data_IF_325444425819
#
_entry.id   IF_325444425819
#
_cell.length_a   1.000
_cell.length_b   1.000
_cell.length_c   1.000
_cell.angle_alpha   90.00
_cell.angle_beta   90.00
_cell.angle_gamma   90.00
#
_symmetry.space_group_name_H-M   'P 1'
#
loop_
_entity.id
_entity.type
_entity.pdbx_description
1 polymer ?
#
# COMPACT_ATOMS: atom_id res chain seq x y z
N UNK A 1 10.79 9.28 13.38
CA UNK A 1 11.94 8.25 12.86
C UNK A 1 12.93 9.03 12.14
N UNK A 2 14.31 8.49 12.27
CA UNK A 2 15.79 8.88 12.06
C UNK A 2 17.00 8.45 11.88
N UNK A 3 17.68 8.43 10.90
CA UNK A 3 18.71 7.35 10.58
C UNK A 3 19.44 8.18 11.67
N UNK A 4 19.88 7.01 12.60
CA UNK A 4 20.97 6.88 13.81
C UNK A 4 22.64 7.40 13.54
N UNK A 5 22.97 6.79 12.34
CA UNK A 5 24.19 7.32 11.89
C UNK A 5 24.28 8.71 11.47
N UNK A 6 23.29 9.39 10.91
CA UNK A 6 23.09 10.42 10.78
C UNK A 6 23.18 12.06 11.89
N UNK A 7 21.99 11.25 12.69
CA UNK A 7 21.89 11.77 13.98
C UNK A 7 23.20 11.97 14.66
N UNK A 8 24.27 10.78 15.17
CA UNK A 8 25.46 11.08 15.34
C UNK A 8 26.21 12.04 15.14
N UNK A 9 26.43 11.38 13.76
CA UNK A 9 27.77 12.55 13.17
C UNK A 9 27.51 13.89 12.83
N UNK A 10 26.33 14.59 12.87
CA UNK A 10 25.78 15.68 12.88
C UNK A 10 25.78 16.53 14.59
N UNK A 11 25.88 15.59 15.05
CA UNK A 11 26.27 16.18 16.96
C UNK A 11 24.90 16.25 17.37
N UNK A 12 23.69 15.64 17.02
CA UNK A 12 22.17 15.48 17.54
C UNK A 12 22.38 14.97 18.67
N UNK A 13 22.75 13.81 18.31
CA UNK A 13 23.01 12.56 19.32
C UNK A 13 23.77 12.26 20.12
N UNK A 14 24.28 11.65 20.86
CA UNK A 14 25.47 10.99 21.20
C UNK A 14 25.09 9.54 20.99
N UNK A 15 26.17 8.45 20.70
CA UNK A 15 25.68 7.27 20.67
C UNK A 15 25.36 6.73 21.92
N UNK A 16 25.32 7.36 22.89
CA UNK A 16 25.14 6.81 24.34
C UNK A 16 23.24 7.01 24.38
N UNK A 17 22.80 8.21 23.77
CA UNK A 17 21.58 8.72 24.26
C UNK A 17 21.10 7.63 23.07
N UNK A 18 21.32 7.56 22.03
CA UNK A 18 21.06 6.51 21.39
C UNK A 18 20.48 5.64 21.76
N UNK A 19 21.83 4.71 22.69
CA UNK A 19 21.08 3.33 22.76
C UNK A 19 20.29 2.96 23.56
N UNK A 20 20.45 4.22 24.89
CA UNK A 20 19.73 4.27 25.62
C UNK A 20 17.73 5.32 25.59
N UNK A 21 17.97 5.54 24.48
CA UNK A 21 16.16 6.85 24.42
C UNK A 21 15.13 6.07 23.46
N UNK A 22 16.23 5.27 22.67
CA UNK A 22 15.47 4.71 20.99
C UNK A 22 16.20 3.67 20.87
N UNK A 23 14.99 3.02 20.12
CA UNK A 23 14.64 1.53 19.77
C UNK A 23 15.11 1.49 18.22
N UNK A 24 15.86 0.48 17.16
CA UNK A 24 15.78 0.80 16.18
C UNK A 24 14.23 0.25 15.58
N UNK A 25 13.91 0.61 14.35
CA UNK A 25 13.03 -0.01 13.73
C UNK A 25 13.48 -1.03 12.49
N UNK A 26 14.33 -0.25 12.09
CA UNK A 26 14.71 -0.66 10.87
C UNK A 26 16.57 -0.77 10.86
N UNK A 27 17.30 -1.51 9.92
CA UNK A 27 18.83 -1.31 10.17
C UNK A 27 18.90 0.10 9.84
N UNK A 28 19.66 0.55 11.34
CA UNK A 28 20.40 2.60 11.20
C UNK A 28 19.06 3.04 11.21
N UNK A 29 17.90 2.87 11.82
CA UNK A 29 16.85 3.53 11.73
C UNK A 29 16.29 3.26 13.23
N UNK A 30 15.69 4.78 13.85
CA UNK A 30 15.43 4.32 14.87
C UNK A 30 14.42 5.61 15.12
N UNK A 31 13.07 5.38 16.58
CA UNK A 31 12.46 5.88 17.09
C UNK A 31 12.42 5.92 18.65
N UNK A 32 11.64 6.93 19.16
CA UNK A 32 11.30 6.73 20.52
C UNK A 32 11.25 5.38 21.01
N UNK A 33 12.01 5.03 22.02
CA UNK A 33 11.57 3.83 22.59
C UNK A 33 9.82 3.67 22.90
N UNK A 34 9.12 4.37 23.55
CA UNK A 34 7.47 3.62 24.01
C UNK A 34 6.67 4.66 22.52
N UNK A 35 7.31 4.74 21.34
CA UNK A 35 5.99 4.62 20.49
C UNK A 35 5.73 3.83 19.88
N UNK A 36 4.64 3.49 19.64
CA UNK A 36 4.03 2.49 18.91
C UNK A 36 3.66 3.41 17.35
N UNK A 37 4.51 2.58 16.32
CA UNK A 37 4.68 2.77 15.13
C UNK A 37 3.73 2.81 13.87
N UNK A 38 2.81 3.93 13.70
CA UNK A 38 1.51 3.42 12.88
C UNK A 38 2.53 3.29 11.39
N UNK A 39 1.49 2.80 10.35
CA UNK A 39 2.14 2.34 8.87
C UNK A 39 2.67 3.91 8.38
N UNK A 40 2.32 4.78 8.06
CA UNK A 40 2.94 6.43 7.77
C UNK A 40 4.23 6.12 8.45
N UNK A 41 4.78 6.15 9.81
CA UNK A 41 5.67 5.68 10.16
C UNK A 41 6.81 4.71 9.60
N UNK A 42 5.96 4.01 9.86
CA UNK A 42 6.92 2.39 9.24
C UNK A 42 7.21 2.77 7.78
N UNK A 43 6.30 3.10 7.56
CA UNK A 43 6.56 4.08 5.87
C UNK A 43 7.88 4.66 5.64
N UNK A 44 7.82 5.81 6.17
CA UNK A 44 9.14 6.76 6.65
C UNK A 44 10.46 6.34 6.73
N UNK A 45 10.38 5.41 7.86
CA UNK A 45 11.43 4.36 8.57
C UNK A 45 11.97 3.63 7.03
N UNK A 46 11.24 2.77 6.36
CA UNK A 46 11.41 1.87 5.41
C UNK A 46 12.18 3.14 4.31
N UNK A 47 11.42 3.86 3.77
CA UNK A 47 12.33 4.50 2.75
C UNK A 47 13.40 5.11 3.28
N UNK A 48 13.98 5.57 4.58
CA UNK A 48 14.91 6.37 5.08
C UNK A 48 15.98 5.45 5.37
N UNK A 49 15.67 3.56 4.81
CA UNK A 49 16.58 2.74 5.14
C UNK A 49 16.51 2.17 3.60
N UNK A 50 16.46 2.48 2.67
CA UNK A 50 16.22 2.52 1.62
C UNK A 50 17.33 3.58 0.85
N UNK A 51 17.98 4.32 1.86
CA UNK A 51 18.71 5.11 1.49
C UNK A 51 18.08 6.58 0.88
N UNK A 52 16.64 6.43 1.02
CA UNK A 52 15.73 7.59 0.48
C UNK A 52 15.61 7.17 -1.34
N UNK A 53 15.51 6.15 -1.07
CA UNK A 53 15.70 5.82 -3.14
C UNK A 53 14.32 4.82 -3.28
N UNK A 54 13.93 4.24 -2.46
CA UNK A 54 12.64 3.19 -2.71
C UNK A 54 11.64 3.81 -2.97
N UNK A 55 10.62 3.13 -3.51
CA UNK A 55 9.40 4.10 -4.04
C UNK A 55 8.33 3.21 -3.13
N UNK A 56 7.39 3.78 -2.19
CA UNK A 56 6.01 2.89 -1.05
C UNK A 56 5.33 2.77 -2.43
N UNK A 57 4.63 1.36 -2.21
CA UNK A 57 3.83 0.37 -2.88
C UNK A 57 2.88 -0.55 -2.05
N UNK A 58 1.94 -1.15 -2.99
CA UNK A 58 0.92 -2.34 -2.39
C UNK A 58 0.28 -1.63 -1.35
N UNK A 59 -0.11 -2.50 -0.26
CA UNK A 59 -1.23 -1.64 1.35
C UNK A 59 -0.56 -1.11 1.45
N UNK A 60 0.46 -0.18 1.74
CA UNK A 60 1.23 1.14 2.33
C UNK A 60 0.47 2.39 1.12
N UNK A 61 1.18 1.81 0.49
CA UNK A 61 0.54 2.97 -1.00
C UNK A 61 -0.32 3.27 -1.00
N UNK A 62 -1.49 1.86 -0.78
CA UNK A 62 -3.22 2.30 -0.54
C UNK A 62 -3.48 3.42 0.65
N UNK A 63 -2.89 2.95 1.87
CA UNK A 63 -3.11 3.78 2.57
C UNK A 63 -2.82 5.33 2.63
N UNK A 64 -1.44 5.03 2.34
CA UNK A 64 -0.87 6.73 2.03
C UNK A 64 -2.24 7.61 0.89
N UNK A 65 -2.79 7.17 0.34
CA UNK A 65 -3.77 7.39 -0.85
C UNK A 65 -4.76 7.55 -0.27
N UNK A 66 -5.38 7.12 1.31
CA UNK A 66 -6.21 7.20 1.75
C UNK A 66 -7.30 5.84 2.09
N UNK A 67 -7.06 5.06 1.64
CA UNK A 67 -7.77 3.51 1.39
C UNK A 67 -7.72 3.19 3.25
N UNK A 68 -9.07 3.01 3.12
CA UNK A 68 -9.49 2.29 4.76
C UNK A 68 -8.91 0.94 5.01
N UNK A 69 -9.55 0.04 5.51
CA UNK A 69 -9.47 -1.30 6.66
C UNK A 69 -7.87 -1.80 6.35
N UNK A 70 -6.82 -1.12 6.08
CA UNK A 70 -5.21 -1.53 6.54
C UNK A 70 -4.98 -1.35 7.92
N UNK A 71 -4.56 -2.53 8.01
CA UNK A 71 -3.94 -2.92 9.64
C UNK A 71 -2.25 -1.76 9.81
N UNK A 72 -1.81 -1.14 10.21
CA UNK A 72 -0.90 -0.37 10.72
C UNK A 72 0.75 -1.09 10.56
N UNK A 73 0.29 -2.84 10.78
CA UNK A 73 1.48 -3.99 10.92
C UNK A 73 2.00 -4.51 9.69
N UNK A 74 1.11 -4.42 8.99
CA UNK A 74 1.27 -4.92 7.06
C UNK A 74 2.78 -4.62 6.84
N UNK A 75 3.08 -5.64 5.88
CA UNK A 75 4.48 -4.95 5.53
C UNK A 75 4.91 -4.06 4.60
N UNK A 76 6.02 -2.98 4.73
CA UNK A 76 5.82 -2.06 4.03
C UNK A 76 6.45 -2.50 3.07
N UNK A 77 5.88 -2.73 1.49
CA UNK A 77 6.39 -2.88 0.11
C UNK A 77 6.94 -1.51 -0.43
N UNK A 78 8.55 -2.01 -0.49
CA UNK A 78 9.15 -0.80 -1.63
C UNK A 78 9.51 -1.28 -2.74
N UNK A 79 8.91 -0.59 -4.35
CA UNK A 79 9.82 -0.88 -5.05
C UNK A 79 11.53 -0.47 -5.25
N UNK A 80 12.41 -1.36 -5.03
CA UNK A 80 13.72 -0.83 -4.77
C UNK A 80 14.47 -2.49 -4.84
N UNK A 81 15.38 -1.85 -5.28
CA UNK A 81 16.44 -3.53 -5.98
C UNK A 81 17.34 -3.20 -4.81
N UNK A 82 16.53 -4.48 -3.59
CA UNK A 82 17.36 -4.81 -2.59
C UNK A 82 17.24 -6.24 -2.33
N UNK A 83 18.13 -7.13 -2.45
CA UNK A 83 17.65 -8.61 -1.55
C UNK A 83 17.25 -8.65 -0.26
N UNK A 84 18.18 -8.02 0.78
CA UNK A 84 18.02 -8.26 2.00
C UNK A 84 17.12 -7.42 2.89
N UNK A 85 16.07 -7.09 2.84
CA UNK A 85 14.94 -6.52 3.83
C UNK A 85 15.20 -6.75 4.84
N UNK A 86 14.94 -5.85 5.95
CA UNK A 86 14.78 -6.10 7.43
C UNK A 86 13.52 -6.69 7.29
N UNK A 87 12.93 -7.50 8.99
CA UNK A 87 11.28 -7.76 8.39
C UNK A 87 10.78 -6.41 9.47
N UNK A 88 9.76 -7.07 8.20
CA UNK A 88 8.56 -6.05 7.76
C UNK A 88 8.90 -4.66 6.89
N UNK A 89 9.53 -5.19 6.18
CA UNK A 89 9.70 -4.66 4.66
C UNK A 89 10.14 -5.45 3.99
N UNK A 90 9.41 -5.46 2.24
CA UNK A 90 8.85 -6.28 1.60
C UNK A 90 9.90 -5.15 0.33
N UNK A 91 10.90 -6.18 -0.39
CA UNK A 91 11.29 -5.00 -1.77
C UNK A 91 11.21 -5.84 -2.65
N UNK A 92 10.67 -5.15 -3.61
CA UNK A 92 9.80 -5.39 -4.88
C UNK A 92 10.54 -5.45 -6.08
N UNK A 93 11.63 -6.10 -6.77
CA UNK A 93 12.65 -5.71 -7.90
C UNK A 93 11.92 -5.76 -9.63
N UNK A 94 10.97 -4.57 -9.39
CA UNK A 94 10.45 -4.28 -10.43
C UNK A 94 10.28 -3.37 -10.94
N UNK A 95 9.80 -3.00 -12.63
CA UNK A 95 9.93 -1.64 -13.26
C UNK A 95 8.69 -0.96 -12.68
N UNK A 96 9.17 0.47 -12.79
CA UNK A 96 8.36 1.24 -12.60
C UNK A 96 8.85 2.27 -13.47
N UNK A 97 8.08 3.42 -13.80
CA UNK A 97 8.06 4.07 -14.96
C UNK A 97 7.86 5.75 -14.05
N UNK A 98 8.33 6.61 -14.37
CA UNK A 98 8.44 8.07 -13.79
C UNK A 98 6.98 8.41 -13.73
N UNK A 99 6.01 8.16 -14.56
CA UNK A 99 4.25 8.67 -14.89
C UNK A 99 3.87 7.41 -13.77
N UNK A 100 4.49 7.16 -12.94
CA UNK A 100 3.82 5.85 -12.12
C UNK A 100 4.35 6.12 -10.90
N UNK A 101 4.92 6.98 -10.72
CA UNK A 101 5.39 7.38 -9.51
C UNK A 101 4.56 9.13 -8.96
N UNK A 102 4.21 8.95 -8.02
CA UNK A 102 3.75 10.20 -7.26
C UNK A 102 4.36 10.62 -5.70
N UNK A 103 3.88 11.74 -4.65
CA UNK A 103 4.12 11.77 -4.05
C UNK A 103 2.59 11.70 -2.67
N UNK A 104 2.62 11.45 -2.09
CA UNK A 104 1.96 11.07 -0.84
C UNK A 104 2.54 11.27 0.76
N UNK A 105 1.79 12.13 1.12
CA UNK A 105 2.43 12.34 2.91
C UNK A 105 3.92 13.07 2.92
N UNK A 106 4.92 13.37 2.05
CA UNK A 106 6.16 13.68 1.78
C UNK A 106 6.65 12.63 1.41
N UNK A 107 6.36 11.35 1.18
CA UNK A 107 6.93 10.02 0.56
C UNK A 107 6.64 9.95 -0.91
N UNK A 108 7.99 9.42 -1.50
CA UNK A 108 7.57 9.06 -3.39
C UNK A 108 6.80 6.95 -2.92
N UNK A 109 5.38 7.34 -3.94
CA UNK A 109 4.09 6.26 -3.36
C UNK A 109 4.31 6.00 -5.29
N UNK A 110 3.76 5.06 -5.37
CA UNK A 110 2.99 4.69 -6.82
C UNK A 110 1.90 5.49 -7.11
N UNK A 111 1.68 5.75 -7.89
CA UNK A 111 0.08 6.14 -8.50
C UNK A 111 -0.86 5.88 -7.91
N UNK A 112 -1.85 5.89 -7.96
CA UNK A 112 -3.43 5.36 -7.41
C UNK A 112 -3.51 4.17 -8.61
N UNK A 113 -3.42 4.78 -10.09
CA UNK A 113 -3.53 3.44 -10.87
C UNK A 113 -2.38 2.61 -10.57
N UNK A 114 -1.28 2.92 -10.42
CA UNK A 114 0.05 2.05 -10.61
C UNK A 114 -0.12 0.98 -9.13
N UNK A 115 -0.83 1.42 -7.59
CA UNK A 115 -1.09 0.69 -6.94
C UNK A 115 -2.34 0.14 -6.51
N UNK A 116 -3.47 0.37 -7.76
CA UNK A 116 -4.53 -0.56 -8.12
C UNK A 116 -3.88 -1.82 -9.00
N UNK A 117 -2.93 -1.35 -10.06
CA UNK A 117 -2.49 -2.53 -10.76
C UNK A 117 -1.81 -3.54 -9.90
N UNK A 118 -1.01 -3.36 -9.06
CA UNK A 118 -0.09 -3.94 -8.47
C UNK A 118 -1.17 -4.99 -7.20
N UNK A 119 -2.21 -3.94 -6.15
CA UNK A 119 -3.26 -5.28 -5.90
C UNK A 119 -3.45 -5.92 -6.54
N UNK A 120 -4.28 -5.32 -7.47
CA UNK A 120 -4.75 -6.40 -8.32
C UNK A 120 -4.39 -8.10 -9.10
N UNK A 121 -3.30 -7.65 -9.10
CA UNK A 121 -2.14 -8.68 -9.08
C UNK A 121 -1.74 -9.50 -8.83
N UNK A 122 -1.52 -9.36 -7.22
CA UNK A 122 -0.58 -9.67 -6.48
C UNK A 122 -1.35 -10.58 -5.57
N UNK A 123 -2.48 -9.87 -4.75
CA UNK A 123 -3.30 -10.17 -4.10
C UNK A 123 -4.60 -11.79 -4.92
N UNK A 124 -5.58 -12.14 -3.61
CA UNK A 124 -6.27 -13.51 -3.84
C UNK A 124 -7.20 -12.22 -4.31
N UNK A 125 -8.29 -12.99 -5.37
CA UNK A 125 -9.30 -12.20 -6.33
C UNK A 125 -10.22 -11.16 -4.83
N UNK A 126 -10.39 -12.33 -4.20
CA UNK A 126 -11.60 -11.10 -3.28
C UNK A 126 -11.30 -10.37 -2.46
N UNK A 127 -9.89 -10.77 -2.00
CA UNK A 127 -8.83 -9.68 -1.12
C UNK A 127 -8.36 -8.03 -1.72
N UNK A 128 -8.51 -8.72 -3.71
CA UNK A 128 -7.86 -7.24 -4.23
C UNK A 128 -8.97 -6.60 -4.30
N UNK A 129 -10.20 -7.07 -4.57
CA UNK A 129 -11.29 -6.65 -5.00
C UNK A 129 -12.15 -5.34 -3.67
N UNK A 130 -12.01 -6.09 -2.68
CA UNK A 130 -12.12 -5.53 -1.43
C UNK A 130 -11.02 -4.45 -0.72
N UNK A 131 -10.04 -4.25 -1.33
CA UNK A 131 -8.79 -3.44 -1.13
C UNK A 131 -9.21 -1.98 -2.28
N UNK A 132 -9.34 -2.66 -3.66
CA UNK A 132 -9.34 -2.18 -4.59
C UNK A 132 -10.86 -0.99 -4.31
N UNK A 133 -12.03 -1.40 -3.58
CA UNK A 133 -13.26 -1.24 -3.49
C UNK A 133 -12.63 0.61 -2.63
N UNK A 134 -12.37 0.07 -1.24
CA UNK A 134 -11.45 0.81 -0.54
C UNK A 134 -10.37 2.18 -1.29
N UNK A 135 -9.70 1.53 -2.14
CA UNK A 135 -8.96 2.90 -2.57
C UNK A 135 -9.91 3.92 -3.94
N UNK A 136 -10.93 2.70 -4.51
CA UNK A 136 -11.79 3.82 -5.43
C UNK A 136 -12.70 4.96 -4.39
N UNK A 137 -12.83 4.48 -3.38
CA UNK A 137 -13.68 5.21 -2.55
C UNK A 137 -13.02 6.47 -1.81
N UNK A 138 -11.51 6.45 -1.46
CA UNK A 138 -10.80 7.14 -1.09
C UNK A 138 -10.21 8.37 -2.06
N UNK A 139 -9.71 7.67 -2.96
CA UNK A 139 -8.98 8.19 -4.38
C UNK A 139 -9.80 7.55 -5.49
N UNK A 140 -10.59 8.20 -6.52
CA UNK A 140 -10.86 7.52 -7.45
C UNK A 140 -9.73 7.67 -8.73
N UNK A 141 -9.89 6.23 -9.25
CA UNK A 141 -9.69 6.12 -10.51
C UNK A 141 -10.12 5.36 -11.08
N UNK A 142 -9.65 5.50 -12.86
CA UNK A 142 -10.38 5.06 -13.56
C UNK A 142 -9.40 3.64 -13.71
N UNK A 143 -10.55 2.75 -13.87
CA UNK A 143 -9.84 1.01 -14.42
C UNK A 143 -9.75 0.94 -15.59
N UNK A 144 -9.78 1.57 -16.28
CA UNK A 144 -8.55 2.06 -18.10
C UNK A 144 -7.57 2.22 -17.64
N UNK A 145 -7.18 3.40 -16.52
CA UNK A 145 -5.64 3.26 -16.55
C UNK A 145 -5.17 2.07 -16.06
N UNK A 146 -5.74 1.10 -14.98
CA UNK A 146 -4.91 0.08 -15.11
C UNK A 146 -4.81 -0.92 -15.74
N UNK A 147 -5.64 -0.92 -17.00
CA UNK A 147 -5.58 -1.53 -18.03
C UNK A 147 -4.27 -1.16 -19.00
N UNK A 148 -4.39 0.07 -18.91
CA UNK A 148 -2.84 0.36 -19.97
C UNK A 148 -2.04 0.12 -19.05
N UNK A 149 -1.76 0.07 -17.86
CA UNK A 149 -0.63 -1.02 -17.01
C UNK A 149 -0.77 -2.20 -17.38
N UNK A 150 -1.61 -2.84 -17.27
CA UNK A 150 -1.12 -4.56 -17.70
C UNK A 150 -1.51 -4.86 -19.31
N UNK A 151 -1.36 -3.67 -20.26
CA UNK A 151 -0.96 -3.35 -21.52
C UNK A 151 0.43 -3.96 -21.39
N UNK A 152 1.04 -2.24 -20.98
CA UNK A 152 2.23 -2.11 -20.79
C UNK A 152 3.23 -2.93 -19.97
N UNK A 153 2.48 -3.92 -19.62
CA UNK A 153 3.48 -4.66 -18.83
C UNK A 153 2.84 -6.60 -18.79
N UNK A 154 3.03 -7.04 -20.01
CA UNK A 154 2.27 -8.29 -20.61
C UNK A 154 2.86 -9.23 -19.60
N UNK A 155 4.22 -8.99 -19.52
CA UNK A 155 4.77 -10.15 -18.74
C UNK A 155 4.86 -10.41 -17.27
N UNK A 156 3.92 -9.49 -16.88
CA UNK A 156 3.60 -9.59 -15.37
C UNK A 156 3.15 -10.30 -14.60
N UNK A 157 3.80 -11.35 -13.58
CA UNK A 157 3.06 -12.42 -12.80
C UNK A 157 1.79 -11.48 -12.09
N UNK A 158 0.80 -12.31 -12.63
CA UNK A 158 -0.39 -12.47 -11.89
C UNK A 158 -2.00 -11.60 -12.24
N UNK A 159 -1.47 -10.97 -14.04
CA UNK A 159 -2.09 -10.72 -14.57
C UNK A 159 -3.42 -11.27 -14.87
N UNK A 160 -3.23 -12.70 -14.55
CA UNK A 160 -5.16 -13.41 -14.67
C UNK A 160 -5.59 -12.90 -13.44
N UNK A 161 -5.26 -12.99 -12.44
CA UNK A 161 -5.87 -12.00 -11.38
C UNK A 161 -6.66 -11.12 -11.31
N UNK A 162 -5.56 -10.18 -12.17
CA UNK A 162 -6.19 -9.19 -12.07
C UNK A 162 -7.28 -8.66 -13.18
N UNK A 163 -7.07 -9.73 -14.34
CA UNK A 163 -8.34 -9.72 -15.12
C UNK A 163 -9.65 -9.80 -14.90
N UNK A 164 -9.16 -11.04 -13.33
CA UNK A 164 -10.86 -11.53 -12.54
C UNK A 164 -10.78 -10.42 -11.58
N UNK A 165 -9.90 -9.61 -11.16
CA UNK A 165 -10.96 -8.68 -10.02
C UNK A 165 -11.24 -7.15 -10.77
N UNK A 166 -10.69 -6.81 -11.53
CA UNK A 166 -10.73 -5.57 -11.90
C UNK A 166 -12.58 -5.29 -12.47
N UNK A 167 -13.45 -6.49 -13.05
CA UNK A 167 -14.70 -6.27 -13.62
C UNK A 167 -15.45 -6.07 -12.27
N UNK A 168 -15.12 -6.74 -11.03
CA UNK A 168 -15.81 -6.36 -9.73
C UNK A 168 -15.36 -5.58 -9.12
N UNK A 169 -15.06 -4.56 -9.25
CA UNK A 169 -14.72 -3.42 -8.16
C UNK A 169 -15.83 -2.66 -8.44
N UNK A 170 -16.51 -2.06 -7.04
CA UNK A 170 -17.12 -1.42 -6.79
C UNK A 170 -17.11 -0.22 -5.77
N UNK A 171 -17.11 0.87 -6.45
CA UNK A 171 -16.76 1.80 -5.56
C UNK A 171 -17.82 2.21 -4.22
N UNK A 172 -19.11 1.71 -4.47
CA UNK A 172 -20.01 1.59 -3.53
C UNK A 172 -20.04 1.23 -1.86
N UNK A 173 -19.34 -0.07 -2.08
CA UNK A 173 -18.97 -0.70 -0.96
C UNK A 173 -17.99 -0.01 -0.18
N UNK A 174 -18.42 0.04 1.32
CA UNK A 174 -17.78 1.08 2.48
C UNK A 174 -17.52 0.33 3.63
N UNK A 175 -17.13 -0.96 2.81
CA UNK A 175 -16.07 -2.19 4.65
C UNK A 175 -15.91 -3.60 3.12
N UNK A 176 -14.91 -4.24 3.70
CA UNK A 176 -14.73 -5.32 3.23
C UNK A 176 -15.91 -6.55 3.31
N UNK A 177 -16.61 -6.01 4.04
CA UNK A 177 -18.05 -7.18 4.34
C UNK A 177 -19.04 -7.03 3.44
N UNK A 178 -19.27 -5.84 3.32
CA UNK A 178 -20.40 -5.26 1.84
C UNK A 178 -19.38 -5.90 0.63
N UNK A 179 -18.05 -6.06 0.22
CA UNK A 179 -17.14 -6.56 -0.73
C UNK A 179 -17.53 -7.98 -0.88
N UNK A 180 -17.17 -8.46 0.28
CA UNK A 180 -17.23 -9.88 0.30
C UNK A 180 -18.70 -10.27 0.08
N UNK A 181 -20.03 -9.96 0.64
CA UNK A 181 -21.36 -9.92 0.73
C UNK A 181 -21.60 -9.94 -0.59
N UNK A 182 -21.34 -9.07 -1.49
CA UNK A 182 -21.71 -8.54 -2.71
C UNK A 182 -20.41 -9.53 -3.60
N UNK A 183 -19.42 -10.13 -3.61
CA UNK A 183 -19.02 -10.96 -4.57
C UNK A 183 -19.86 -12.66 -3.80
N UNK A 184 -20.17 -12.74 -3.08
CA UNK A 184 -20.61 -13.92 -2.25
C UNK A 184 -21.94 -14.20 -3.40
N UNK A 185 -22.97 -13.01 -3.90
CA UNK A 185 -24.18 -12.79 -4.16
C UNK A 185 -23.57 -13.58 -6.05
N UNK A 186 -22.66 -12.52 -6.47
CA UNK A 186 -22.45 -12.59 -7.83
C UNK A 186 -22.09 -13.87 -7.93
N UNK A 187 -21.07 -14.67 -7.19
CA UNK A 187 -20.79 -15.62 -7.45
C UNK A 187 -21.68 -16.95 -7.12
N UNK A 188 -22.79 -16.70 -6.24
CA UNK A 188 -24.02 -17.64 -6.75
C UNK A 188 -24.89 -17.71 -7.75
N UNK A 189 -24.44 -16.72 -8.65
CA UNK A 189 -25.84 -16.35 -10.18
C UNK A 189 -26.51 -15.40 -10.35
N UNK A 190 -26.34 -14.52 -8.79
CA UNK A 190 -27.74 -13.43 -8.81
C UNK A 190 -26.88 -11.96 -9.42
N UNK A 191 -28.10 -11.27 -9.32
CA UNK A 191 -27.59 -10.19 -10.30
C UNK A 191 -26.66 -9.21 -9.17
N UNK A 192 -25.44 -8.57 -9.58
CA UNK A 192 -25.00 -7.78 -8.73
C UNK A 192 -25.57 -6.42 -8.15
N UNK A 193 -25.85 -6.70 -6.70
CA UNK A 193 -26.33 -5.82 -5.62
C UNK A 193 -26.19 -4.28 -5.82
N UNK A 194 -27.33 -3.60 -6.14
CA UNK A 194 -26.60 -2.24 -5.72
C UNK A 194 -26.39 -1.65 -4.71
N UNK A 195 -25.16 -1.26 -4.09
CA UNK A 195 -24.89 -0.41 -3.00
C UNK A 195 -25.35 0.93 -2.51
N UNK A 196 -25.35 1.30 -1.65
CA UNK A 196 -25.49 2.49 -1.37
C UNK A 196 -27.49 2.58 -1.15
N UNK A 197 -28.52 1.86 -0.74
CA UNK A 197 -29.66 1.81 -0.87
C UNK A 197 -30.10 3.04 0.51
N UNK A 198 -30.39 3.75 0.11
CA UNK A 198 -30.94 4.40 0.96
C UNK A 198 -32.20 4.13 2.09
N UNK A 199 -32.06 4.07 3.80
CA UNK A 199 -33.09 3.93 4.24
C UNK A 199 -33.40 4.87 4.63
N UNK A 200 -35.02 5.03 4.79
CA UNK A 200 -35.66 6.07 5.11
C UNK A 200 -36.18 5.45 6.39
N UNK A 201 -36.38 6.44 6.98
CA UNK A 201 -37.20 5.70 8.39
C UNK A 201 -38.46 6.64 7.99
N UNK A 202 -39.42 5.81 8.51
CA UNK A 202 -40.46 5.69 8.30
C UNK A 202 -41.66 6.50 9.55
#
# INVERSE_FOLDING_TARGET
VFIGSEAVRQGRLSPYRLRKRFRAIYPDVFLAECATPSLRTRSVAAWLWSGRRGVVAGLAAAALHGARWIDDDVPIELIWRNQHAPAGVITRNQRVQRDEVTRAVGLPVTTVARTAFDLARQLPTGEAVARLDALMRATPFRVGQVWLLAKRYPGARGLRRLRRALPLIDAGAASPRETWLRLLLIDAGLPAPETQIPVNEN
#
